data_IF_573998062641
#
_entry.id   IF_573998062641
#
_cell.length_a   1.000
_cell.length_b   1.000
_cell.length_c   1.000
_cell.angle_alpha   90.00
_cell.angle_beta   90.00
_cell.angle_gamma   90.00
#
_symmetry.space_group_name_H-M   'P 1'
#
loop_
_entity.id
_entity.type
_entity.pdbx_description
1 polymer ?
#
# COMPACT_ATOMS: atom_id res chain seq x y z
N UNK A 1 -31.09 19.60 -3.93
CA UNK A 1 -30.65 18.82 -2.67
C UNK A 1 -29.38 17.78 -3.25
N UNK A 2 -29.72 17.15 -4.23
CA UNK A 2 -29.12 16.08 -4.79
C UNK A 2 -27.43 16.32 -5.35
N UNK A 3 -26.22 17.12 -5.56
CA UNK A 3 -25.81 17.21 -6.15
C UNK A 3 -23.88 16.40 -4.88
N UNK A 4 -24.62 17.48 -3.87
CA UNK A 4 -23.41 17.41 -2.65
C UNK A 4 -23.98 15.95 -1.75
N UNK A 5 -24.38 15.25 -2.78
CA UNK A 5 -25.29 13.66 -1.67
C UNK A 5 -24.70 12.58 -2.97
N UNK A 6 -24.04 12.71 -4.09
CA UNK A 6 -23.83 12.39 -4.96
C UNK A 6 -22.23 12.27 -4.91
N UNK A 7 -21.61 13.74 -4.70
CA UNK A 7 -20.22 13.72 -4.54
C UNK A 7 -19.22 12.84 -3.66
N UNK A 8 -20.47 12.57 -2.38
CA UNK A 8 -20.00 11.90 -1.13
C UNK A 8 -19.93 10.28 -1.57
N UNK A 9 -20.87 9.94 -1.89
CA UNK A 9 -20.95 8.46 -2.97
C UNK A 9 -19.79 8.33 -3.34
N UNK A 10 -19.48 9.13 -4.40
CA UNK A 10 -18.46 8.87 -5.63
C UNK A 10 -17.06 8.93 -4.36
N UNK A 11 -17.24 9.84 -3.63
CA UNK A 11 -15.95 9.50 -2.70
C UNK A 11 -15.74 8.22 -1.88
N UNK A 12 -17.16 7.45 -1.35
CA UNK A 12 -17.06 6.59 -0.66
C UNK A 12 -16.70 5.18 -1.78
N UNK A 13 -17.09 5.44 -2.60
CA UNK A 13 -16.30 3.93 -3.84
C UNK A 13 -15.06 4.61 -4.66
N UNK A 14 -14.88 5.60 -4.36
CA UNK A 14 -13.32 5.33 -4.55
C UNK A 14 -12.57 4.86 -3.16
N UNK A 15 -12.68 4.97 -2.18
CA UNK A 15 -12.24 4.50 -0.79
C UNK A 15 -12.59 3.09 -0.69
N UNK A 16 -13.73 2.72 -1.17
CA UNK A 16 -13.94 1.27 -1.52
C UNK A 16 -13.38 0.38 -2.29
N UNK A 17 -12.82 1.20 -3.87
CA UNK A 17 -12.25 0.48 -4.73
C UNK A 17 -10.49 0.08 -4.17
N UNK A 18 -10.24 1.27 -3.52
CA UNK A 18 -8.63 1.57 -2.50
C UNK A 18 -9.09 0.36 -1.68
N UNK A 19 -9.47 0.06 -1.01
CA UNK A 19 -9.61 -0.57 0.09
C UNK A 19 -9.10 -2.08 -0.61
N UNK A 20 -10.09 -2.39 -1.67
CA UNK A 20 -9.90 -3.68 -2.56
C UNK A 20 -8.64 -3.97 -2.62
N UNK A 21 -8.12 -2.78 -3.16
CA UNK A 21 -6.74 -2.95 -3.92
C UNK A 21 -5.57 -3.19 -2.97
N UNK A 22 -5.80 -2.25 -1.89
CA UNK A 22 -4.79 -3.07 -0.57
C UNK A 22 -4.83 -4.08 0.10
N UNK A 23 -5.94 -4.56 0.04
CA UNK A 23 -6.65 -6.08 0.40
C UNK A 23 -5.89 -6.99 -0.53
N UNK A 24 -5.46 -6.38 -2.04
CA UNK A 24 -5.05 -7.67 -2.54
C UNK A 24 -3.43 -7.85 -2.41
N UNK A 25 -3.08 -6.56 -2.23
CA UNK A 25 -1.88 -6.01 -1.92
C UNK A 25 -1.23 -6.71 -0.64
N UNK A 26 -2.47 -6.58 0.70
CA UNK A 26 -2.04 -7.54 1.79
C UNK A 26 -2.16 -8.74 1.11
N UNK A 27 -2.48 -9.76 0.52
CA UNK A 27 -2.64 -10.87 0.15
C UNK A 27 -1.55 -11.43 -1.07
N UNK A 28 -0.93 -10.31 -1.64
CA UNK A 28 0.42 -11.01 -2.42
C UNK A 28 1.23 -10.92 -1.06
N UNK A 29 1.78 -12.52 -2.12
CA UNK A 29 3.19 -12.82 -1.35
C UNK A 29 3.15 -13.64 0.42
N UNK A 30 2.73 -14.55 0.58
CA UNK A 30 3.23 -15.92 0.41
C UNK A 30 2.26 -15.93 -0.01
N UNK A 31 1.01 -16.08 -0.98
CA UNK A 31 -0.44 -16.49 -1.49
C UNK A 31 -0.23 -16.92 -3.29
N UNK A 32 0.73 -15.63 -3.97
CA UNK A 32 0.61 -16.08 -5.19
C UNK A 32 1.73 -15.55 -5.72
N UNK A 33 2.47 -16.86 -6.28
CA UNK A 33 3.99 -16.28 -7.21
C UNK A 33 3.72 -15.75 -8.40
N UNK A 34 2.37 -15.49 -9.09
CA UNK A 34 2.40 -14.02 -10.06
C UNK A 34 2.40 -13.46 -9.83
N UNK A 35 2.20 -12.56 -8.73
CA UNK A 35 2.02 -11.33 -7.29
C UNK A 35 3.01 -11.22 -6.92
N UNK A 36 4.30 -11.19 -7.11
CA UNK A 36 5.15 -11.06 -6.45
C UNK A 36 5.99 -9.13 -6.33
N UNK A 37 6.25 -8.83 -5.43
CA UNK A 37 6.45 -7.54 -5.33
C UNK A 37 8.18 -7.17 -5.70
N UNK A 38 8.95 -8.08 -6.02
CA UNK A 38 10.14 -8.35 -6.21
C UNK A 38 10.47 -9.54 -6.94
N UNK A 39 11.03 -9.69 -8.36
CA UNK A 39 11.54 -11.23 -8.77
C UNK A 39 12.76 -11.02 -9.04
N UNK A 40 13.71 -11.82 -8.21
CA UNK A 40 15.83 -12.18 -8.88
C UNK A 40 15.56 -13.61 -9.69
N UNK A 41 15.74 -13.21 -11.00
CA UNK A 41 16.50 -14.41 -11.39
C UNK A 41 17.91 -14.96 -10.69
N UNK A 42 17.96 -15.99 -10.48
CA UNK A 42 19.49 -16.33 -9.88
C UNK A 42 20.33 -17.34 -10.85
N UNK A 43 21.40 -17.20 -11.32
CA UNK A 43 21.92 -18.24 -12.26
C UNK A 43 22.29 -19.15 -11.94
N UNK A 44 22.94 -20.06 -12.60
CA UNK A 44 23.56 -21.85 -12.62
C UNK A 44 24.05 -22.44 -11.64
N UNK A 45 24.51 -21.50 -10.33
CA UNK A 45 25.29 -21.89 -9.62
C UNK A 45 24.29 -21.27 -7.91
N UNK A 46 22.85 -21.74 -7.88
CA UNK A 46 21.93 -20.74 -7.09
C UNK A 46 21.28 -22.14 -6.45
N UNK A 47 20.54 -22.33 -5.62
CA UNK A 47 20.02 -23.60 -5.15
C UNK A 47 18.49 -22.56 -5.46
N UNK A 48 18.07 -23.52 -6.70
CA UNK A 48 16.68 -22.47 -7.65
C UNK A 48 17.10 -21.92 -8.58
N UNK A 49 15.77 -21.77 -9.43
CA UNK A 49 15.91 -20.48 -11.03
C UNK A 49 15.41 -19.31 -10.64
N UNK A 50 15.09 -18.73 -9.18
CA UNK A 50 14.87 -17.46 -9.03
C UNK A 50 14.01 -17.34 -7.61
N UNK A 51 14.25 -16.29 -6.78
CA UNK A 51 13.42 -15.80 -5.64
C UNK A 51 12.47 -15.01 -5.56
N UNK A 52 11.57 -14.95 -5.55
CA UNK A 52 10.18 -13.97 -5.80
C UNK A 52 9.78 -13.63 -4.22
N UNK A 53 9.96 -12.26 -3.72
CA UNK A 53 9.88 -11.82 -2.57
C UNK A 53 8.61 -10.85 -2.53
N UNK A 54 7.68 -11.12 -1.57
CA UNK A 54 6.27 -11.05 -1.10
C UNK A 54 6.31 -10.01 -0.25
N UNK A 55 5.15 -9.36 0.48
CA UNK A 55 5.26 -8.06 2.10
C UNK A 55 5.26 -9.26 2.57
N UNK A 56 4.85 -10.33 3.09
CA UNK A 56 5.31 -10.32 4.64
C UNK A 56 6.17 -11.80 4.09
N UNK A 57 6.59 -12.98 3.21
CA UNK A 57 7.37 -13.66 2.54
C UNK A 57 8.26 -13.27 1.59
N UNK A 58 8.61 -14.78 1.53
CA UNK A 58 9.61 -14.59 -0.08
C UNK A 58 9.30 -16.35 -0.23
N UNK A 59 9.36 -16.77 -1.66
CA UNK A 59 9.65 -18.73 -2.34
C UNK A 59 11.14 -18.79 -3.13
N UNK A 60 11.10 -19.57 -3.15
CA UNK A 60 12.10 -19.87 -3.72
C UNK A 60 11.91 -21.00 -4.63
N UNK A 61 11.85 -20.58 -5.73
CA UNK A 61 11.26 -21.08 -7.24
C UNK A 61 12.26 -21.90 -7.92
N UNK A 62 11.73 -23.60 -8.02
CA UNK A 62 12.69 -24.51 -8.41
C UNK A 62 13.25 -25.21 -7.88
N UNK A 63 13.01 -25.36 -6.81
CA UNK A 63 14.06 -26.43 -5.48
C UNK A 63 13.42 -27.29 -5.73
N UNK A 64 14.27 -28.58 -6.38
CA UNK A 64 14.11 -29.88 -6.92
C UNK A 64 12.41 -29.72 -7.73
N UNK A 65 12.33 -28.92 -8.38
CA UNK A 65 11.29 -29.14 -9.46
C UNK A 65 9.65 -28.64 -8.45
N UNK A 66 9.71 -28.04 -7.29
CA UNK A 66 8.47 -27.51 -6.49
C UNK A 66 9.54 -25.96 -5.87
N UNK A 67 8.06 -25.03 -5.68
CA UNK A 67 8.25 -24.27 -5.07
C UNK A 67 8.46 -24.44 -3.88
N UNK A 68 9.30 -23.42 -3.13
CA UNK A 68 9.58 -23.34 -1.88
C UNK A 68 9.26 -22.15 -0.86
N UNK A 69 7.93 -21.90 -0.29
CA UNK A 69 7.93 -20.84 0.46
C UNK A 69 8.00 -21.09 1.93
N UNK A 70 8.28 -19.63 1.78
CA UNK A 70 8.71 -19.09 3.45
C UNK A 70 7.36 -19.04 4.13
N UNK A 71 6.78 -19.73 5.38
CA UNK A 71 6.06 -18.69 6.34
C UNK A 71 6.02 -17.69 6.67
N UNK A 72 4.86 -16.56 6.15
CA UNK A 72 4.63 -15.27 6.58
C UNK A 72 5.38 -14.95 7.96
N UNK A 73 6.02 -14.22 7.86
CA UNK A 73 6.87 -13.68 9.30
C UNK A 73 7.70 -12.40 8.62
N UNK A 74 7.33 -11.43 9.67
CA UNK A 74 7.31 -10.38 9.79
C UNK A 74 9.35 -10.21 10.39
N UNK A 75 9.36 -8.81 9.53
CA UNK A 75 10.76 -8.86 9.78
C UNK A 75 12.19 -9.70 9.23
N UNK A 76 11.62 -10.36 8.05
CA UNK A 76 12.57 -10.88 7.65
C UNK A 76 13.59 -9.84 6.76
N UNK A 77 14.96 -10.59 6.61
CA UNK A 77 16.27 -9.59 5.70
C UNK A 77 16.38 -10.60 4.18
N UNK A 78 15.25 -9.78 3.04
CA UNK A 78 15.65 -9.96 1.40
C UNK A 78 17.25 -10.59 1.12
N UNK A 79 18.04 -9.32 2.07
CA UNK A 79 19.50 -9.19 2.02
C UNK A 79 19.76 -11.15 2.38
N UNK A 80 20.17 -11.35 3.58
CA UNK A 80 20.81 -12.58 4.13
C UNK A 80 19.69 -13.39 3.53
N UNK A 81 19.10 -13.30 2.46
CA UNK A 81 17.83 -14.70 1.96
C UNK A 81 18.96 -14.48 0.70
N UNK A 82 19.30 -13.50 -0.07
CA UNK A 82 19.90 -13.48 -1.02
C UNK A 82 21.49 -13.97 -0.98
N UNK A 83 21.88 -13.66 0.20
CA UNK A 83 23.60 -14.18 0.23
C UNK A 83 23.27 -15.41 1.08
N UNK A 84 22.41 -16.13 1.36
CA UNK A 84 22.73 -17.47 1.75
C UNK A 84 22.19 -18.11 0.28
N UNK A 85 21.41 -17.17 -0.69
CA UNK A 85 21.00 -18.78 -1.45
C UNK A 85 22.48 -18.04 -2.95
N UNK A 86 22.81 -17.54 -2.87
CA UNK A 86 24.46 -17.08 -4.06
C UNK A 86 25.56 -17.06 -3.17
N UNK A 87 25.61 -17.04 -2.13
CA UNK A 87 27.12 -17.51 -1.51
C UNK A 87 27.59 -15.78 -1.72
N UNK A 88 27.17 -15.11 -1.84
CA UNK A 88 28.25 -13.73 -2.07
C UNK A 88 27.87 -12.67 -1.09
N UNK A 89 28.64 -12.60 -0.24
CA UNK A 89 28.40 -11.06 1.07
C UNK A 89 28.00 -9.76 0.86
N UNK A 90 27.59 -9.38 -0.37
CA UNK A 90 27.57 -8.31 -1.29
C UNK A 90 26.78 -7.10 -0.20
N UNK A 91 26.16 -7.75 0.91
CA UNK A 91 25.64 -6.88 1.42
C UNK A 91 25.49 -6.25 2.79
N UNK A 92 26.08 -5.04 2.81
CA UNK A 92 26.41 -3.78 3.83
C UNK A 92 25.41 -3.98 4.71
N UNK A 93 25.41 -4.08 6.20
CA UNK A 93 25.09 -3.63 7.07
C UNK A 93 23.68 -2.97 7.17
N UNK A 94 24.48 -1.87 6.85
CA UNK A 94 23.12 -0.48 6.28
C UNK A 94 22.60 -0.80 5.63
N UNK A 95 22.31 -2.22 4.44
CA UNK A 95 20.72 -2.40 3.65
C UNK A 95 20.44 -3.49 4.35
N UNK A 96 20.81 -4.37 5.45
CA UNK A 96 20.29 -5.29 6.01
C UNK A 96 19.55 -4.12 7.20
N UNK A 97 20.10 -3.77 8.00
CA UNK A 97 19.12 -3.08 9.09
C UNK A 97 18.02 -2.16 8.52
N UNK A 98 18.21 -1.77 6.86
CA UNK A 98 16.95 -0.96 6.53
C UNK A 98 15.86 -1.54 5.95
N UNK A 99 16.20 -2.77 5.33
CA UNK A 99 15.33 -3.65 4.84
C UNK A 99 14.93 -4.70 5.93
N UNK A 100 15.28 -4.91 7.18
CA UNK A 100 14.31 -5.17 8.60
C UNK A 100 13.54 -4.23 8.79
N UNK A 101 13.81 -3.15 8.89
CA UNK A 101 12.98 -1.75 9.12
C UNK A 101 11.98 -1.52 8.50
N UNK A 102 12.42 -1.57 7.04
CA UNK A 102 10.97 -1.67 6.00
C UNK A 102 10.16 -2.89 6.22
N UNK A 103 10.46 -4.27 6.13
CA UNK A 103 9.53 -5.36 6.59
C UNK A 103 9.13 -5.36 8.29
N UNK A 104 9.32 -4.16 9.06
CA UNK A 104 8.51 -4.03 10.34
C UNK A 104 7.20 -3.19 9.95
N UNK A 105 7.38 -1.83 8.97
CA UNK A 105 6.90 -0.96 8.52
C UNK A 105 5.47 -1.88 7.45
N UNK A 106 5.68 -3.15 6.87
CA UNK A 106 4.50 -3.82 6.28
C UNK A 106 3.68 -4.04 6.84
N UNK A 107 3.35 -3.98 8.60
CA UNK A 107 2.29 -3.95 9.22
C UNK A 107 1.66 -2.76 8.85
N UNK A 108 2.03 -1.81 8.44
CA UNK A 108 1.33 -0.80 8.16
C UNK A 108 0.23 -0.59 7.05
N UNK A 109 0.22 -1.33 6.25
CA UNK A 109 -0.43 -1.93 5.11
C UNK A 109 -1.54 -2.43 5.23
N UNK A 110 -1.84 -3.18 6.17
CA UNK A 110 -3.34 -3.34 6.98
C UNK A 110 -4.37 -2.63 7.56
N UNK A 111 -2.92 -1.44 8.37
CA UNK A 111 -3.94 -0.85 8.99
C UNK A 111 -4.24 0.33 8.72
N UNK A 112 -3.57 0.80 7.13
CA UNK A 112 -4.34 1.47 6.13
C UNK A 112 -5.30 0.81 5.66
N UNK A 113 -5.44 -0.06 5.62
CA UNK A 113 -6.71 -0.58 4.47
C UNK A 113 -7.57 -0.59 5.74
N UNK A 114 -7.61 -1.05 6.80
CA UNK A 114 -8.59 -0.95 7.83
C UNK A 114 -9.08 0.57 7.99
N UNK A 115 -8.09 1.79 8.08
CA UNK A 115 -8.61 2.85 8.00
C UNK A 115 -9.33 3.36 6.92
N UNK A 116 -9.16 2.95 5.31
CA UNK A 116 -9.76 3.12 4.20
C UNK A 116 -11.18 2.01 4.69
N UNK A 117 -11.13 1.19 5.02
CA UNK A 117 -12.75 0.86 4.67
C UNK A 117 -13.42 1.34 6.23
N UNK A 118 -13.14 1.67 7.48
CA UNK A 118 -13.42 2.42 8.40
C UNK A 118 -14.27 3.71 7.47
N UNK A 119 -13.32 4.57 7.40
CA UNK A 119 -13.65 5.63 6.30
C UNK A 119 -14.79 5.56 5.31
N UNK A 120 -14.74 4.41 4.78
CA UNK A 120 -15.72 3.99 3.98
C UNK A 120 -17.07 3.88 4.40
N UNK A 121 -17.10 2.96 5.63
CA UNK A 121 -18.35 2.48 6.36
C UNK A 121 -19.02 3.92 6.84
N UNK A 122 -18.20 4.81 7.32
CA UNK A 122 -18.34 5.94 8.05
C UNK A 122 -19.32 6.98 7.14
N UNK A 123 -18.96 6.98 5.81
CA UNK A 123 -19.46 7.52 4.59
C UNK A 123 -20.81 7.10 4.14
N UNK A 124 -21.08 5.68 4.38
CA UNK A 124 -22.34 5.29 4.27
C UNK A 124 -23.46 5.29 5.20
N UNK A 125 -22.96 5.33 6.21
CA UNK A 125 -23.48 5.51 8.05
C UNK A 125 -24.22 7.19 8.16
N UNK A 126 -23.01 7.57 7.56
CA UNK A 126 -23.22 9.31 8.46
C UNK A 126 -24.76 9.85 7.76
N UNK A 127 -25.45 10.21 9.01
CA UNK A 127 -25.82 11.66 9.11
C UNK A 127 -24.90 12.65 9.56
N UNK A 128 -25.65 13.52 9.57
CA UNK A 128 -24.63 15.12 9.65
C UNK A 128 -23.38 14.83 10.50
N UNK A 129 -23.60 14.02 11.71
CA UNK A 129 -22.22 13.98 12.47
C UNK A 129 -21.10 13.35 11.66
N UNK A 130 -21.51 12.05 11.05
CA UNK A 130 -20.85 10.69 10.39
C UNK A 130 -20.02 11.60 9.31
N UNK A 131 -20.51 12.62 8.71
CA UNK A 131 -19.18 12.75 7.74
C UNK A 131 -18.29 13.86 7.85
N UNK A 132 -18.16 14.66 9.28
CA UNK A 132 -16.95 15.21 10.15
C UNK A 132 -15.92 14.10 10.17
N UNK A 133 -16.38 12.62 11.04
CA UNK A 133 -15.76 11.75 11.25
C UNK A 133 -14.98 10.91 10.64
N UNK A 134 -15.61 10.87 9.13
CA UNK A 134 -15.31 10.17 8.17
C UNK A 134 -14.39 10.90 7.50
N UNK A 135 -14.61 12.47 7.42
CA UNK A 135 -13.48 13.20 6.82
C UNK A 135 -11.77 12.92 7.54
N UNK A 136 -12.13 12.87 8.84
CA UNK A 136 -10.92 12.92 9.57
C UNK A 136 -10.29 11.52 9.85
N UNK A 137 -10.70 10.35 9.52
CA UNK A 137 -10.34 9.40 8.99
C UNK A 137 -9.67 9.05 7.91
N UNK A 138 -10.57 9.64 6.90
CA UNK A 138 -10.22 9.39 5.64
C UNK A 138 -8.63 10.46 5.22
N UNK A 139 -8.63 11.41 6.28
CA UNK A 139 -7.23 11.89 5.59
C UNK A 139 -6.43 11.24 6.36
N UNK A 140 -6.64 10.44 7.96
CA UNK A 140 -5.64 9.67 8.62
C UNK A 140 -4.94 8.43 7.92
N UNK A 141 -6.00 7.66 6.86
CA UNK A 141 -6.04 6.79 6.05
C UNK A 141 -5.10 7.08 4.30
N UNK A 142 -4.84 8.18 4.27
CA UNK A 142 -4.40 8.83 3.41
C UNK A 142 -2.43 9.22 4.06
N UNK A 143 -2.61 9.83 5.19
CA UNK A 143 -1.46 10.07 5.36
C UNK A 143 -0.34 8.54 5.57
N UNK A 144 -1.48 7.52 6.63
CA UNK A 144 -0.49 6.63 6.63
C UNK A 144 -0.10 5.82 4.91
N UNK A 145 -1.12 5.74 3.94
CA UNK A 145 -1.01 5.01 2.82
C UNK A 145 -0.26 5.79 2.23
N UNK A 146 0.60 7.31 2.56
CA UNK A 146 1.37 7.82 1.83
C UNK A 146 2.89 7.46 2.47
N UNK A 147 3.18 7.04 3.63
CA UNK A 147 4.03 6.65 4.54
C UNK A 147 4.16 5.11 3.96
N UNK A 148 3.13 4.23 3.63
CA UNK A 148 3.57 2.84 2.58
C UNK A 148 4.00 3.20 2.02
N UNK A 149 3.32 3.69 0.77
CA UNK A 149 3.84 4.05 -0.57
C UNK A 149 5.27 4.71 -0.15
N UNK A 150 5.48 5.72 0.62
CA UNK A 150 7.37 5.93 0.65
C UNK A 150 8.33 5.05 1.22
N UNK A 151 8.06 3.70 1.86
CA UNK A 151 8.44 2.77 2.17
C UNK A 151 8.48 1.53 1.01
N UNK A 152 7.62 1.37 0.62
CA UNK A 152 7.36 0.52 -0.50
C UNK A 152 8.45 1.08 -1.74
N UNK A 153 8.65 2.41 -1.66
CA UNK A 153 9.46 2.83 -2.59
C UNK A 153 11.14 3.10 -2.42
N UNK A 154 11.10 3.08 -1.33
CA UNK A 154 12.73 2.91 -0.83
C UNK A 154 13.13 0.88 -0.56
N UNK A 155 12.42 0.36 -0.16
CA UNK A 155 12.22 -0.83 -0.63
C UNK A 155 12.84 -1.36 -2.00
N UNK A 156 12.17 -0.82 -3.04
CA UNK A 156 12.76 -1.34 -4.04
C UNK A 156 13.69 -0.86 -4.82
N UNK A 157 13.70 0.60 -4.26
CA UNK A 157 15.00 1.21 -4.59
C UNK A 157 16.95 0.73 -4.18
N UNK A 158 16.73 0.00 -3.35
CA UNK A 158 17.57 -0.62 -2.12
C UNK A 158 17.77 -2.09 -3.03
N UNK A 159 17.26 -2.64 -3.72
CA UNK A 159 16.45 -4.07 -4.15
C UNK A 159 17.32 -3.45 -5.68
N UNK A 160 16.74 -2.74 -6.61
CA UNK A 160 17.44 -2.01 -7.89
C UNK A 160 18.67 -1.79 -7.68
N UNK A 161 19.29 -0.69 -6.92
CA UNK A 161 20.28 -0.21 -6.70
C UNK A 161 21.50 -1.52 -6.16
N UNK A 162 21.02 -2.57 -5.72
CA UNK A 162 22.20 -3.91 -5.67
C UNK A 162 21.99 -4.75 -6.60
N UNK A 163 21.05 -4.94 -7.16
CA UNK A 163 20.78 -5.95 -7.91
C UNK A 163 21.41 -5.29 -9.88
N UNK A 164 21.22 -4.43 -9.98
CA UNK A 164 21.93 -3.59 -10.79
C UNK A 164 23.49 -3.01 -10.65
N UNK A 165 24.08 -3.44 -9.40
CA UNK A 165 25.33 -3.54 -9.06
C UNK A 165 26.29 -4.44 -8.94
N UNK A 166 25.43 -5.98 -8.82
CA UNK A 166 26.17 -6.67 -9.28
C UNK A 166 26.57 -7.25 -10.54
N UNK A 167 27.68 -7.26 -10.72
CA UNK A 167 28.50 -7.61 -12.20
C UNK A 167 28.10 -8.76 -12.67
N UNK A 168 26.52 -9.53 -12.13
CA UNK A 168 26.35 -11.07 -12.90
C UNK A 168 25.11 -11.23 -13.24
N UNK A 169 24.94 -11.56 -14.21
CA UNK A 169 23.61 -12.08 -14.85
C UNK A 169 22.27 -12.19 -14.42
N UNK A 170 22.19 -11.63 -13.23
CA UNK A 170 21.25 -11.47 -12.29
C UNK A 170 20.33 -9.92 -12.65
N UNK A 171 18.72 -10.37 -13.34
CA UNK A 171 18.57 -8.95 -13.80
C UNK A 171 16.67 -9.37 -12.79
N UNK A 172 16.84 -8.02 -11.44
CA UNK A 172 15.56 -7.78 -10.63
C UNK A 172 14.61 -7.15 -11.90
N UNK A 173 13.29 -7.71 -11.72
CA UNK A 173 12.09 -6.98 -12.69
C UNK A 173 11.16 -5.82 -12.00
N UNK A 174 10.58 -5.57 -12.52
CA UNK A 174 9.05 -4.61 -11.46
C UNK A 174 7.96 -5.76 -11.66
N UNK A 175 7.64 -6.04 -10.08
CA UNK A 175 6.58 -6.67 -9.82
C UNK A 175 5.18 -6.02 -10.05
N UNK A 176 3.97 -6.91 -10.42
CA UNK A 176 2.66 -5.70 -10.43
C UNK A 176 2.27 -5.47 -9.65
N UNK A 177 2.64 -5.68 -8.47
CA UNK A 177 2.39 -5.56 -6.84
C UNK A 177 2.36 -3.44 -6.54
N UNK A 178 3.60 -3.57 -7.20
CA UNK A 178 4.28 -2.10 -7.05
C UNK A 178 2.84 -1.02 -7.48
N UNK A 179 2.04 -1.41 -8.97
CA UNK A 179 1.33 -0.61 -9.50
C UNK A 179 -0.15 -0.53 -9.17
N UNK A 180 -0.27 -1.01 -8.33
CA UNK A 180 -1.38 -1.83 -7.42
C UNK A 180 -1.81 -0.91 -6.57
N UNK A 181 -0.02 -0.70 -5.35
CA UNK A 181 0.09 0.50 -4.59
C UNK A 181 -0.64 1.95 -5.10
N UNK A 182 0.30 1.98 -6.40
CA UNK A 182 0.32 3.21 -6.68
C UNK A 182 -0.98 3.64 -6.89
N UNK A 183 -1.71 3.07 -7.53
CA UNK A 183 -3.34 3.09 -7.86
C UNK A 183 -4.44 3.39 -6.88
N UNK A 184 -4.08 2.10 -5.38
CA UNK A 184 -4.67 2.43 -4.67
C UNK A 184 -4.28 3.66 -3.94
N UNK A 185 -2.83 4.22 -3.51
CA UNK A 185 -2.45 5.52 -2.81
C UNK A 185 -3.23 6.94 -4.04
N UNK A 186 -3.24 6.61 -5.31
CA UNK A 186 -4.25 7.73 -6.34
C UNK A 186 -5.53 7.75 -5.78
N UNK A 187 -6.11 6.43 -5.79
CA UNK A 187 -7.84 6.31 -5.40
C UNK A 187 -8.44 7.14 -3.88
N UNK A 188 -7.46 6.35 -3.00
CA UNK A 188 -7.00 6.88 -1.63
C UNK A 188 -7.18 8.29 -1.56
N UNK A 189 -6.23 9.38 -2.51
CA UNK A 189 -6.09 10.58 -2.28
C UNK A 189 -7.17 11.44 -3.14
N UNK A 190 -7.78 10.51 -4.20
CA UNK A 190 -8.94 11.04 -4.74
C UNK A 190 -10.28 11.09 -3.55
N UNK A 191 -10.11 10.13 -3.09
CA UNK A 191 -11.61 10.10 -2.15
C UNK A 191 -11.35 10.84 -1.11
N UNK A 192 -10.09 11.17 -0.25
CA UNK A 192 -10.31 11.66 1.01
C UNK A 192 -10.54 13.43 0.21
N UNK A 193 -9.76 13.83 -1.44
CA UNK A 193 -10.30 15.31 -1.40
C UNK A 193 -11.87 15.50 -1.88
N UNK A 194 -12.29 14.33 -2.47
CA UNK A 194 -13.70 14.36 -2.83
C UNK A 194 -14.91 14.44 -1.49
N UNK A 195 -14.34 13.41 -0.15
CA UNK A 195 -15.05 13.80 0.91
C UNK A 195 -14.67 14.85 1.35
N UNK A 196 -13.89 15.53 1.36
CA UNK A 196 -13.11 16.72 2.59
C UNK A 196 -14.15 17.93 2.03
N UNK A 197 -13.64 18.03 0.06
CA UNK A 197 -14.42 18.96 -0.47
C UNK A 197 -16.18 18.93 -0.11
N UNK A 198 -16.60 17.70 0.21
CA UNK A 198 -17.92 17.44 0.16
C UNK A 198 -19.03 17.76 1.65
N UNK A 199 -17.50 17.65 2.50
CA UNK A 199 -18.17 18.21 4.13
C UNK A 199 -17.99 19.58 3.86
N UNK A 200 -16.67 20.31 2.96
CA UNK A 200 -16.52 21.99 3.07
C UNK A 200 -17.84 22.87 2.36
N UNK A 201 -18.23 21.88 1.47
CA UNK A 201 -19.02 22.81 0.81
C UNK A 201 -20.66 22.42 1.50
N UNK A 202 -21.03 21.45 2.06
CA UNK A 202 -21.95 21.19 2.98
C UNK A 202 -21.91 22.30 4.20
N UNK A 203 -21.03 22.81 4.66
CA UNK A 203 -20.69 23.58 5.53
C UNK A 203 -21.00 24.98 5.13
N UNK A 204 -19.92 25.05 3.93
CA UNK A 204 -20.28 26.62 3.36
C UNK A 204 -21.98 27.17 3.41
N UNK A 205 -22.63 26.26 2.60
CA UNK A 205 -24.21 26.35 2.25
C UNK A 205 -24.89 26.17 3.85
N UNK A 206 -24.71 25.62 4.53
CA UNK A 206 -25.62 25.94 5.93
C UNK A 206 -25.21 27.12 6.52
N UNK A 207 -23.69 27.80 6.49
CA UNK A 207 -23.80 29.23 7.22
C UNK A 207 -24.26 30.16 6.15
N UNK A 208 -24.56 30.17 5.16
CA UNK A 208 -25.28 31.04 4.03
C UNK A 208 -26.36 31.09 3.93
N UNK A 209 -27.10 29.75 4.45
CA UNK A 209 -28.34 29.66 4.65
C UNK A 209 -28.88 30.09 6.41
N UNK A 210 -28.11 29.79 6.89
CA UNK A 210 -28.07 30.46 8.48
C UNK A 210 -27.80 32.36 8.39
N UNK A 211 -27.36 32.79 7.67
CA UNK A 211 -26.79 34.59 7.29
C UNK A 211 -28.26 34.98 6.54
N UNK A 212 -29.28 34.25 5.67
CA UNK A 212 -30.39 34.40 5.23
C UNK A 212 -31.37 34.53 6.17
N UNK A 213 -31.45 33.58 7.39
CA UNK A 213 -32.73 33.63 7.86
C UNK A 213 -32.60 34.66 8.88
N UNK A 214 -31.57 35.23 9.56
CA UNK A 214 -30.67 36.20 9.91
C UNK A 214 -31.68 37.59 9.41
N UNK A 215 -30.89 37.90 8.41
CA UNK A 215 -31.74 38.79 7.47
C UNK A 215 -32.88 39.26 7.18
N UNK A 216 -33.80 37.99 7.38
CA UNK A 216 -35.48 38.35 7.59
C UNK A 216 -36.07 38.70 8.41
N UNK A 217 -35.30 38.86 9.60
CA UNK A 217 -35.74 39.09 10.75
C UNK A 217 -35.80 40.15 11.40
N UNK A 218 -35.05 41.12 10.89
CA UNK A 218 -34.77 42.86 10.59
C UNK A 218 -35.68 43.30 9.81
#
# INVERSE_FOLDING_TARGET
>A
MGVGRFIHHFGAFLLFAATVLLVIVDITAPVVNDISILKVNLGSSATGSGITFGTFGYCVLDVNGQDECSKSQIGYNPADIITAAEGSDDFSNASENTAKALTRVLVLHPVATGLCFIAFLLCLGAGVLGSLVASLVSTLAFIVTIVVLACDFVMFGIVKRKVNGADSDSSAHWGVAIWLVVVAAILTLAGTIVIFLSCCAGRRRRSHEARKVTTYHE
#
